data_IF_941681380321
#
_entry.id   IF_941681380321
#
_cell.length_a   1.000
_cell.length_b   1.000
_cell.length_c   1.000
_cell.angle_alpha   90.00
_cell.angle_beta   90.00
_cell.angle_gamma   90.00
#
_symmetry.space_group_name_H-M   'P 1'
#
loop_
_entity.id
_entity.type
_entity.pdbx_description
1 polymer ?
#
# COMPACT_ATOMS: atom_id res chain seq x y z
N UNK A 1 13.60 6.95 1.08
CA UNK A 1 12.56 6.78 1.46
C UNK A 1 11.90 6.54 0.36
N UNK A 2 11.17 5.02 0.84
CA UNK A 2 11.07 4.89 -0.13
C UNK A 2 9.67 4.77 -0.54
N UNK A 3 8.84 4.89 -2.06
CA UNK A 3 7.55 4.68 -2.22
C UNK A 3 6.53 5.60 -0.97
N UNK A 4 7.27 6.57 -0.46
CA UNK A 4 6.20 7.20 0.41
C UNK A 4 5.05 8.45 -0.15
N UNK A 5 4.56 8.45 0.44
CA UNK A 5 3.76 10.08 0.43
C UNK A 5 3.98 11.01 0.69
N UNK A 6 4.40 12.38 -0.21
CA UNK A 6 5.24 13.51 0.10
C UNK A 6 4.42 14.45 -0.14
N UNK A 7 3.29 14.75 -0.92
CA UNK A 7 2.67 15.50 -1.48
C UNK A 7 1.26 14.91 -1.74
N UNK A 8 0.16 15.78 -1.44
CA UNK A 8 -1.34 15.10 -1.33
C UNK A 8 -1.80 15.37 -2.91
N UNK A 9 -1.52 16.06 -3.07
CA UNK A 9 -1.75 17.04 -4.67
C UNK A 9 -1.24 15.96 -5.58
N UNK A 10 0.08 15.83 -5.71
CA UNK A 10 0.94 15.18 -6.85
C UNK A 10 0.89 14.30 -6.41
N UNK A 11 0.74 13.44 -5.54
CA UNK A 11 0.25 12.57 -5.24
C UNK A 11 -0.51 11.43 -5.92
N UNK A 12 -1.62 11.89 -5.19
CA UNK A 12 -2.94 11.56 -5.57
C UNK A 12 -3.06 11.97 -6.77
N UNK A 13 -3.02 13.14 -7.81
CA UNK A 13 -3.08 13.17 -9.27
C UNK A 13 -2.35 11.71 -10.26
N UNK A 14 -0.95 11.56 -9.58
CA UNK A 14 -0.13 10.53 -9.76
C UNK A 14 -0.51 9.22 -10.11
N UNK A 15 -1.19 8.57 -8.84
CA UNK A 15 -2.13 7.77 -8.64
C UNK A 15 -2.80 7.16 -9.74
N UNK A 16 -3.67 8.31 -9.82
CA UNK A 16 -4.78 8.49 -10.98
C UNK A 16 -4.37 7.79 -12.84
N UNK A 17 -3.40 9.00 -12.31
CA UNK A 17 -2.68 9.00 -14.24
C UNK A 17 -2.26 7.58 -14.13
N UNK A 18 -1.07 7.10 -13.53
CA UNK A 18 -0.98 5.86 -13.23
C UNK A 18 -1.92 4.39 -13.31
N UNK A 19 -2.54 4.52 -12.85
CA UNK A 19 -3.83 3.59 -13.36
C UNK A 19 -4.27 3.63 -14.45
N UNK A 20 -4.71 4.69 -14.87
CA UNK A 20 -4.95 4.85 -16.50
C UNK A 20 -4.10 4.53 -17.59
N UNK A 21 -2.93 4.98 -17.65
CA UNK A 21 -1.74 4.42 -18.19
C UNK A 21 -1.75 3.33 -18.09
N UNK A 22 -1.84 2.42 -17.08
CA UNK A 22 -1.76 0.71 -16.89
C UNK A 22 -3.00 0.38 -17.45
N UNK A 23 -4.08 0.57 -17.85
CA UNK A 23 -5.32 -0.08 -18.16
C UNK A 23 -5.87 -0.92 -16.96
N UNK A 24 -5.96 0.16 -15.66
CA UNK A 24 -6.14 -0.56 -14.56
C UNK A 24 -8.04 0.10 -14.82
N UNK A 25 -7.92 1.54 -15.28
CA UNK A 25 -9.24 2.14 -14.97
C UNK A 25 -9.68 2.66 -16.51
N UNK A 26 -11.01 2.60 -16.62
CA UNK A 26 -11.43 3.17 -17.66
C UNK A 26 -11.19 4.85 -18.34
N UNK A 27 -11.55 4.99 -19.62
CA UNK A 27 -11.51 6.39 -19.99
C UNK A 27 -12.55 6.93 -19.61
N UNK A 28 -13.53 6.45 -19.25
CA UNK A 28 -14.74 7.13 -18.05
C UNK A 28 -14.36 6.82 -17.02
N UNK A 29 -14.07 6.38 -16.22
CA UNK A 29 -13.76 6.85 -14.92
C UNK A 29 -12.61 7.43 -14.55
N UNK A 30 -11.79 7.39 -15.68
CA UNK A 30 -10.42 8.44 -15.57
C UNK A 30 -11.18 9.90 -15.75
N UNK A 31 -12.11 9.84 -16.56
CA UNK A 31 -12.57 11.86 -17.10
C UNK A 31 -13.38 12.09 -15.86
N UNK A 32 -14.45 11.02 -15.45
CA UNK A 32 -14.68 11.39 -14.21
C UNK A 32 -14.17 12.29 -13.09
N UNK A 33 -12.99 10.94 -12.58
CA UNK A 33 -12.49 11.75 -11.83
C UNK A 33 -11.42 13.13 -11.92
N UNK A 34 -10.84 13.23 -13.16
CA UNK A 34 -10.40 14.46 -13.28
C UNK A 34 -11.56 15.69 -13.50
N UNK A 35 -12.70 15.14 -13.21
CA UNK A 35 -13.47 16.32 -13.56
C UNK A 35 -14.49 16.97 -12.18
N UNK A 36 -14.24 15.88 -11.21
CA UNK A 36 -15.04 15.93 -10.22
C UNK A 36 -14.06 16.09 -8.83
N UNK A 37 -12.73 15.47 -9.29
CA UNK A 37 -11.71 16.00 -8.18
C UNK A 37 -10.65 16.86 -8.44
N UNK A 38 -10.34 17.41 -7.09
CA UNK A 38 -9.62 18.63 -7.14
C UNK A 38 -8.46 18.32 -6.10
N UNK A 39 -7.59 17.74 -6.61
CA UNK A 39 -6.64 17.05 -5.51
C UNK A 39 -5.71 17.85 -4.77
N UNK A 40 -5.52 19.36 -5.33
CA UNK A 40 -5.56 20.57 -4.19
C UNK A 40 -5.75 21.10 -2.98
N UNK A 41 -6.93 20.04 -3.10
CA UNK A 41 -7.62 20.67 -1.48
C UNK A 41 -7.54 19.60 -0.90
N UNK A 42 -7.58 19.61 0.41
CA UNK A 42 -7.55 18.75 2.02
C UNK A 42 -8.77 17.55 1.80
N UNK A 43 -9.87 18.72 1.57
CA UNK A 43 -11.15 17.81 1.88
C UNK A 43 -11.81 18.09 0.10
N UNK A 44 -11.75 16.57 0.11
CA UNK A 44 -12.47 16.71 -1.54
C UNK A 44 -14.30 16.04 -1.15
N UNK A 45 -15.31 16.50 -2.38
CA UNK A 45 -16.72 16.83 -2.78
C UNK A 45 -16.80 15.27 -2.38
N UNK A 46 -18.17 15.28 -2.19
CA UNK A 46 -19.20 13.81 -1.97
C UNK A 46 -18.16 12.97 -3.68
N UNK A 47 -19.22 13.69 -4.41
CA UNK A 47 -18.76 13.47 -5.79
C UNK A 47 -17.19 12.89 -6.37
N UNK A 48 -16.71 13.29 -6.00
CA UNK A 48 -15.28 12.93 -6.01
C UNK A 48 -15.17 11.86 -5.12
N UNK A 49 -15.37 11.42 -4.28
CA UNK A 49 -15.22 10.64 -3.24
C UNK A 49 -16.00 9.44 -3.60
N UNK A 50 -17.24 9.40 -4.16
CA UNK A 50 -17.95 8.49 -5.21
C UNK A 50 -16.82 7.82 -6.08
N UNK A 51 -16.22 8.97 -7.09
CA UNK A 51 -15.34 8.41 -8.29
C UNK A 51 -14.13 7.77 -7.75
N UNK A 52 -13.76 7.95 -6.86
CA UNK A 52 -12.67 7.49 -5.82
C UNK A 52 -12.90 5.59 -5.41
N UNK A 53 -14.39 6.07 -4.85
CA UNK A 53 -14.44 4.80 -4.21
C UNK A 53 -14.72 3.24 -5.50
N UNK A 54 -15.03 3.94 -6.99
CA UNK A 54 -15.01 3.30 -7.94
C UNK A 54 -13.79 3.24 -7.99
N UNK A 55 -12.83 3.97 -8.11
CA UNK A 55 -10.89 3.46 -8.50
C UNK A 55 -10.81 2.41 -7.05
N UNK A 56 -11.10 2.48 -6.37
CA UNK A 56 -10.68 1.49 -5.28
C UNK A 56 -11.18 0.45 -5.05
N UNK A 57 -12.37 0.18 -5.93
CA UNK A 57 -12.86 -1.39 -6.36
C UNK A 57 -12.45 -2.16 -6.98
N UNK A 58 -11.76 -1.02 -8.05
CA UNK A 58 -10.85 -2.27 -9.02
C UNK A 58 -9.40 -3.32 -8.07
N UNK A 59 -8.95 -2.54 -7.08
CA UNK A 59 -7.62 -2.73 -6.04
C UNK A 59 -8.54 -4.03 -5.25
N UNK A 60 -9.79 -4.11 -5.22
CA UNK A 60 -10.11 -5.34 -4.97
C UNK A 60 -10.07 -6.94 -5.53
N UNK A 61 -9.61 -6.07 -6.87
CA UNK A 61 -9.33 -7.56 -7.88
C UNK A 61 -8.20 -7.88 -8.02
N UNK A 62 -7.00 -6.77 -8.01
CA UNK A 62 -5.60 -6.46 -8.50
C UNK A 62 -4.92 -5.91 -6.92
N UNK A 63 -3.70 -6.53 -7.35
CA UNK A 63 -2.79 -5.41 -6.15
C UNK A 63 -2.09 -4.49 -6.22
N UNK A 64 -2.36 -3.19 -5.25
CA UNK A 64 -2.42 -1.91 -5.40
C UNK A 64 -0.87 -2.06 -5.64
N UNK A 65 0.21 -2.62 -4.29
CA UNK A 65 1.23 -2.02 -4.37
C UNK A 65 1.84 -3.00 -5.52
N UNK A 66 1.97 -3.91 -6.08
CA UNK A 66 2.33 -4.29 -7.08
C UNK A 66 1.23 -4.97 -8.43
N UNK A 67 1.29 -3.60 -9.54
CA UNK A 67 -0.08 -4.21 -10.21
C UNK A 67 0.38 -5.44 -11.30
N UNK A 68 2.02 -6.07 -11.24
CA UNK A 68 1.83 -7.38 -12.00
C UNK A 68 2.45 -8.64 -11.41
N UNK A 69 2.12 -8.62 -9.64
CA UNK A 69 2.35 -10.01 -9.41
C UNK A 69 0.93 -10.71 -8.93
N UNK A 70 0.76 -11.72 -8.70
CA UNK A 70 -0.59 -12.49 -8.66
C UNK A 70 -1.58 -11.78 -7.43
N UNK A 71 -1.92 -12.09 -7.16
CA UNK A 71 -2.70 -12.18 -5.76
C UNK A 71 -2.51 -13.03 -4.79
N UNK A 72 -2.81 -12.96 -3.24
CA UNK A 72 -2.11 -14.09 -2.11
C UNK A 72 -3.79 -15.00 -2.37
N UNK A 73 -4.30 -15.80 -3.41
CA UNK A 73 -5.01 -17.05 -3.57
C UNK A 73 -4.82 -18.17 -1.88
N UNK A 74 -6.16 -18.15 -0.97
CA UNK A 74 -5.64 -18.95 0.09
C UNK A 74 -5.84 -20.25 -0.26
N UNK A 75 -4.76 -20.61 -1.15
CA UNK A 75 -4.75 -21.98 -1.46
C UNK A 75 -4.53 -22.81 -0.11
N UNK A 76 -5.42 -23.99 0.40
CA UNK A 76 -5.72 -24.60 1.62
C UNK A 76 -4.08 -25.15 1.74
N UNK A 77 -3.36 -25.03 2.98
CA UNK A 77 -2.12 -25.07 3.45
C UNK A 77 -1.57 -26.56 3.17
N UNK A 78 -1.64 -26.63 2.05
CA UNK A 78 -0.97 -28.49 1.06
C UNK A 78 0.22 -27.65 0.26
N UNK A 79 -0.18 -26.63 -0.60
CA UNK A 79 0.66 -26.45 -1.58
C UNK A 79 1.67 -25.61 -1.80
N UNK A 80 2.79 -25.48 -1.94
CA UNK A 80 3.48 -24.41 -2.27
C UNK A 80 3.25 -23.92 -3.57
N UNK A 81 3.01 -22.59 -3.56
CA UNK A 81 2.76 -22.30 -4.83
C UNK A 81 3.90 -22.48 -6.04
N UNK A 82 3.16 -23.37 -6.64
CA UNK A 82 3.80 -23.49 -8.24
C UNK A 82 3.91 -22.07 -8.53
N UNK A 83 4.83 -21.55 -9.32
CA UNK A 83 4.77 -20.50 -9.75
C UNK A 83 4.50 -20.32 -11.37
N UNK A 84 3.74 -19.31 -12.09
CA UNK A 84 3.18 -19.81 -13.18
C UNK A 84 4.38 -20.00 -14.22
N UNK A 85 4.27 -20.99 -14.70
CA UNK A 85 5.35 -21.56 -15.64
C UNK A 85 6.48 -20.82 -15.64
N UNK A 86 7.46 -21.43 -14.66
CA UNK A 86 8.69 -20.82 -14.96
C UNK A 86 9.21 -21.19 -16.22
N UNK A 87 9.58 -20.44 -16.87
CA UNK A 87 10.35 -20.91 -18.10
C UNK A 87 12.09 -21.05 -17.54
N UNK A 88 12.37 -22.16 -18.10
CA UNK A 88 13.64 -22.71 -16.96
C UNK A 88 14.76 -21.60 -16.82
N UNK A 89 14.87 -20.33 -17.33
CA UNK A 89 15.81 -19.59 -16.81
C UNK A 89 15.72 -18.33 -16.08
N UNK A 90 14.93 -18.88 -14.80
CA UNK A 90 14.61 -17.52 -13.62
C UNK A 90 15.05 -18.24 -12.40
N UNK A 91 16.08 -18.81 -12.22
CA UNK A 91 16.79 -19.51 -11.28
C UNK A 91 17.04 -19.06 -9.25
N UNK A 92 16.36 -17.63 -10.01
CA UNK A 92 16.28 -16.80 -8.46
C UNK A 92 15.04 -16.47 -8.29
N UNK A 93 14.91 -16.72 -7.03
CA UNK A 93 14.24 -16.23 -6.24
C UNK A 93 13.65 -15.20 -6.35
N UNK A 94 12.70 -14.27 -7.03
CA UNK A 94 12.54 -13.18 -7.12
C UNK A 94 12.89 -12.31 -5.66
N UNK A 95 13.68 -11.47 -5.59
CA UNK A 95 13.63 -10.59 -4.43
C UNK A 95 12.65 -9.63 -4.78
N UNK A 96 11.47 -10.18 -4.78
CA UNK A 96 10.35 -9.62 -5.28
C UNK A 96 9.28 -9.29 -4.22
N UNK A 97 8.26 -8.64 -4.39
CA UNK A 97 7.09 -8.90 -3.58
C UNK A 97 6.04 -9.78 -3.28
N UNK A 98 6.06 -9.91 -2.02
CA UNK A 98 5.27 -11.17 -1.74
C UNK A 98 3.77 -10.97 -1.26
N UNK A 99 2.79 -10.92 -1.93
CA UNK A 99 1.61 -10.86 -1.60
C UNK A 99 1.00 -11.16 -0.35
N UNK A 100 1.34 -12.09 -0.09
CA UNK A 100 0.94 -13.48 0.70
C UNK A 100 1.65 -12.99 2.36
N UNK A 101 2.68 -12.01 2.19
CA UNK A 101 3.41 -11.86 3.27
C UNK A 101 2.90 -11.14 4.80
N UNK A 102 1.95 -10.57 4.18
CA UNK A 102 0.36 -10.14 5.66
C UNK A 102 0.23 -11.60 6.31
N UNK A 103 -0.46 -12.52 5.51
CA UNK A 103 -0.82 -13.52 6.19
C UNK A 103 -0.14 -14.58 7.01
N UNK A 104 1.37 -14.64 6.57
CA UNK A 104 2.05 -16.13 7.46
C UNK A 104 2.91 -14.88 8.68
N UNK A 105 3.32 -13.80 8.28
CA UNK A 105 3.55 -12.39 9.24
C UNK A 105 2.57 -12.59 10.50
N UNK A 106 1.35 -12.03 10.42
CA UNK A 106 0.42 -12.18 11.11
C UNK A 106 0.39 -13.99 12.28
N UNK A 107 0.35 -14.90 11.34
CA UNK A 107 0.45 -15.93 12.21
C UNK A 107 1.71 -16.39 12.76
N UNK A 108 2.72 -15.79 12.37
CA UNK A 108 4.04 -15.90 13.45
C UNK A 108 4.26 -15.08 14.31
N UNK A 109 3.87 -14.05 14.27
CA UNK A 109 3.57 -12.71 15.40
C UNK A 109 2.82 -13.17 16.67
N UNK A 110 1.64 -13.80 16.27
CA UNK A 110 0.99 -14.62 17.01
C UNK A 110 1.22 -15.80 17.92
N UNK A 111 2.25 -16.33 17.42
CA UNK A 111 2.72 -17.54 18.12
C UNK A 111 2.98 -17.22 19.53
N UNK A 112 2.66 -17.92 20.56
CA UNK A 112 3.52 -18.06 21.84
C UNK A 112 4.71 -17.94 21.87
N UNK A 113 5.55 -18.64 21.47
CA UNK A 113 6.98 -18.68 21.60
C UNK A 113 7.72 -17.39 20.77
N UNK A 114 7.11 -17.02 19.70
CA UNK A 114 7.72 -15.50 18.78
C UNK A 114 7.13 -14.77 20.15
N UNK A 115 6.27 -14.36 20.66
CA UNK A 115 5.35 -13.16 21.36
C UNK A 115 6.52 -13.17 22.94
N UNK A 116 6.65 -14.54 23.25
CA UNK A 116 7.41 -14.48 24.27
C UNK A 116 9.15 -14.09 24.19
N UNK A 117 9.60 -14.22 23.09
CA UNK A 117 11.10 -14.10 22.34
C UNK A 117 11.24 -12.69 21.98
N UNK A 118 9.91 -11.92 21.56
CA UNK A 118 9.98 -10.62 21.13
C UNK A 118 9.73 -9.70 22.96
N UNK A 119 9.89 -10.32 23.87
CA UNK A 119 8.94 -9.74 25.06
C UNK A 119 7.62 -9.29 24.85
N UNK A 120 6.82 -9.15 23.93
CA UNK A 120 5.85 -8.94 23.08
C UNK A 120 4.39 -9.64 24.43
N UNK A 121 3.13 -9.00 24.47
CA UNK A 121 2.01 -9.72 25.20
C UNK A 121 2.51 -10.06 26.64
N UNK A 122 3.61 -9.24 27.30
CA UNK A 122 3.60 -9.31 28.70
C UNK A 122 2.78 -9.06 29.54
N UNK A 123 1.89 -8.51 29.24
CA UNK A 123 0.29 -7.77 30.00
C UNK A 123 -0.93 -9.00 29.93
N UNK A 124 -0.83 -10.17 29.19
CA UNK A 124 -1.88 -10.42 28.37
C UNK A 124 -3.43 -9.57 27.78
N UNK A 125 -2.88 -9.27 26.75
CA UNK A 125 -3.85 -8.69 25.77
C UNK A 125 -4.62 -10.02 25.19
N UNK A 126 -5.91 -9.11 25.49
CA UNK A 126 -6.77 -10.18 24.65
C UNK A 126 -7.15 -9.66 23.08
N UNK A 127 -6.39 -9.28 22.66
CA UNK A 127 -6.39 -9.16 21.24
C UNK A 127 -5.08 -9.67 20.36
N UNK A 128 -5.23 -9.78 19.50
CA UNK A 128 -3.93 -10.61 19.06
C UNK A 128 -3.31 -9.54 17.92
N UNK A 129 -2.22 -9.78 17.50
CA UNK A 129 -1.31 -9.20 17.10
C UNK A 129 -1.58 -8.76 15.42
N UNK A 130 -2.02 -7.62 14.82
CA UNK A 130 -2.40 -7.43 13.25
C UNK A 130 -1.12 -5.95 12.65
N UNK A 131 -1.36 -6.47 11.49
CA UNK A 131 -0.35 -5.48 10.96
C UNK A 131 -0.57 -3.97 11.03
N UNK A 132 -2.21 -3.35 10.86
CA UNK A 132 -2.33 -1.97 11.26
C UNK A 132 -3.23 -2.41 12.19
N UNK A 133 -3.68 -1.00 12.94
CA UNK A 133 -4.80 -1.21 14.42
C UNK A 133 -5.92 -0.35 13.62
N UNK A 134 -6.83 -0.73 13.73
CA UNK A 134 -8.70 -0.44 13.44
C UNK A 134 -9.12 0.69 14.41
N UNK A 135 -8.29 0.89 15.77
CA UNK A 135 -8.14 1.59 16.59
C UNK A 135 -8.09 2.91 16.28
N UNK A 136 -7.16 3.04 15.40
CA UNK A 136 -6.46 4.30 14.91
C UNK A 136 -7.08 4.88 13.33
N UNK A 137 -8.75 5.41 13.43
CA UNK A 137 -9.05 5.26 11.97
C UNK A 137 -8.67 6.51 11.24
N UNK A 138 -8.07 7.57 12.69
CA UNK A 138 -7.40 9.15 11.55
C UNK A 138 -6.55 9.66 12.20
N UNK A 139 -5.39 9.46 11.47
CA UNK A 139 -4.35 10.17 11.93
C UNK A 139 -3.97 11.25 11.58
N UNK A 140 -4.06 12.73 12.58
CA UNK A 140 -3.97 14.08 12.69
C UNK A 140 -2.93 14.24 12.60
N UNK A 141 -1.76 13.75 12.03
CA UNK A 141 -0.05 13.79 12.21
C UNK A 141 0.12 13.82 11.10
N UNK A 142 -0.71 14.46 9.82
CA UNK A 142 -0.47 13.52 8.96
C UNK A 142 -0.81 15.63 7.69
N UNK A 143 0.06 15.79 7.55
CA UNK A 143 0.58 17.32 6.64
C UNK A 143 0.68 17.21 5.91
N UNK A 144 0.01 17.94 4.57
CA UNK A 144 -0.80 17.66 3.38
C UNK A 144 0.82 17.64 2.23
N UNK A 145 1.64 18.21 2.75
CA UNK A 145 3.37 18.13 2.02
C UNK A 145 3.74 18.28 2.75
N UNK A 146 5.30 17.42 2.37
CA UNK A 146 6.41 17.47 3.58
C UNK A 146 7.48 18.69 2.84
N UNK A 147 6.92 18.32 1.36
CA UNK A 147 8.48 19.43 0.60
C UNK A 147 9.13 20.87 1.19
N UNK A 148 8.52 21.20 2.11
CA UNK A 148 8.81 22.42 3.08
C UNK A 148 9.65 21.42 3.99
N UNK A 149 9.99 20.64 4.59
CA UNK A 149 10.81 19.69 5.30
C UNK A 149 11.80 19.13 4.51
N UNK A 150 11.46 18.18 3.56
CA UNK A 150 12.52 17.87 2.87
C UNK A 150 13.57 19.10 2.49
N UNK A 151 13.05 20.20 1.79
CA UNK A 151 13.54 21.01 1.35
C UNK A 151 14.80 21.73 2.97
N UNK A 152 14.01 22.38 3.93
CA UNK A 152 14.90 22.77 5.32
C UNK A 152 15.93 21.64 5.16
N UNK A 153 15.93 20.53 5.31
CA UNK A 153 17.19 19.34 5.57
C UNK A 153 18.07 19.95 4.65
N UNK A 154 17.31 19.48 3.18
CA UNK A 154 18.35 19.95 2.19
C UNK A 154 19.16 20.74 2.00
N UNK A 155 18.79 22.06 2.65
CA UNK A 155 19.54 23.54 2.53
C UNK A 155 20.24 23.39 3.49
N UNK A 156 20.20 22.48 5.14
CA UNK A 156 21.27 22.06 6.07
C UNK A 156 22.58 21.47 5.59
N UNK A 157 22.16 20.98 4.41
CA UNK A 157 23.01 19.68 3.92
C UNK A 157 23.16 18.10 4.24
N UNK A 158 21.75 18.04 4.65
CA UNK A 158 21.50 16.61 4.36
C UNK A 158 21.17 15.91 3.54
N UNK A 159 21.52 14.56 2.82
CA UNK A 159 21.16 14.12 1.52
C UNK A 159 20.44 13.20 1.68
N UNK A 160 18.81 13.26 1.05
CA UNK A 160 17.98 12.56 0.93
C UNK A 160 18.09 12.00 -0.18
N UNK A 161 17.99 10.25 0.31
CA UNK A 161 18.01 9.52 -1.09
C UNK A 161 16.08 9.27 -0.86
N UNK A 162 15.23 9.45 -1.90
CA UNK A 162 13.89 9.16 -2.39
C UNK A 162 14.37 8.25 -3.62
N UNK A 163 13.63 6.59 -3.39
CA UNK A 163 13.11 5.72 -3.92
C UNK A 163 12.33 4.53 -3.95
#
# INVERSE_FOLDING_TARGET
IGNGVYDAETDNTGMIEYAWDHAVISDELYARIKKQCDFSQANLSDACNDALDDYYDVYDIIDMYSLYTPTCVTLNFSIAPRPFAATSRMRSAPAGYDPCAGYYTEVYLNRPDVQKALHANVTHLNYPWTHCSDVITVWIDSPFTVLPVLRKLIKSGLRIWIY
#
